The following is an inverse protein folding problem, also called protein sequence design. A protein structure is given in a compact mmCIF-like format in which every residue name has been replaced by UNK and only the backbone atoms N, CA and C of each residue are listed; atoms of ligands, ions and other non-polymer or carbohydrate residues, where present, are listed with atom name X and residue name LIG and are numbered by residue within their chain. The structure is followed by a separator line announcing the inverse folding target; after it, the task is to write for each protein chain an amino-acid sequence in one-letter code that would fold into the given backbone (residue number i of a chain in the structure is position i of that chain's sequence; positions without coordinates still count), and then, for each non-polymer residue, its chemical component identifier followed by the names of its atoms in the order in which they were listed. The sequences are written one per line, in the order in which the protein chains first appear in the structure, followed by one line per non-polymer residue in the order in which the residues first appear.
data_IF_183891890874
#
_entry.id   IF_183891890874
#
_cell.length_a   1.000
_cell.length_b   1.000
_cell.length_c   1.000
_cell.angle_alpha   90.00
_cell.angle_beta   90.00
_cell.angle_gamma   90.00
#
_symmetry.space_group_name_H-M   'P 1'
#
loop_
_entity.id
_entity.type
_entity.pdbx_description
1 polymer ?
#
# COMPACT_ATOMS: atom_id res chain seq x y z
N UNK A 1 10.72 13.64 8.73
CA UNK A 1 11.01 12.91 7.59
C UNK A 1 9.20 12.58 7.04
N UNK A 2 8.46 13.37 5.64
CA UNK A 2 6.84 12.85 6.05
C UNK A 2 6.89 11.52 5.31
N UNK A 3 6.77 9.98 5.95
CA UNK A 3 6.85 9.19 5.59
C UNK A 3 6.11 8.87 4.19
N UNK A 4 6.13 8.46 2.99
CA UNK A 4 5.34 7.79 2.47
C UNK A 4 4.53 7.18 2.27
N UNK A 5 3.47 6.85 1.81
CA UNK A 5 2.83 5.54 1.50
C UNK A 5 3.70 4.58 1.53
N UNK A 6 4.03 4.14 0.13
CA UNK A 6 5.10 3.58 -0.64
C UNK A 6 6.03 3.56 0.33
N UNK A 7 6.85 4.03 1.04
CA UNK A 7 7.99 3.52 1.79
C UNK A 7 7.21 3.51 2.91
N UNK A 8 6.37 3.56 4.06
CA UNK A 8 5.72 2.88 4.98
C UNK A 8 5.44 1.68 4.67
N UNK A 9 4.74 1.09 3.54
CA UNK A 9 4.25 0.08 2.80
C UNK A 9 5.19 -0.94 2.81
N UNK A 10 6.93 -0.73 2.34
CA UNK A 10 7.75 -1.61 2.14
C UNK A 10 8.47 -1.85 3.63
N UNK A 11 8.34 -1.17 4.76
CA UNK A 11 8.87 -1.28 6.05
C UNK A 11 7.95 -2.55 6.37
N UNK A 12 6.34 -2.92 5.89
CA UNK A 12 5.59 -3.85 5.95
C UNK A 12 6.19 -5.49 5.50
N UNK A 13 6.96 -5.59 4.48
CA UNK A 13 7.50 -6.40 3.60
C UNK A 13 7.84 -7.50 4.61
N UNK A 14 7.71 -7.76 6.25
CA UNK A 14 8.06 -8.75 7.14
C UNK A 14 6.84 -9.28 7.57
N UNK A 15 5.98 -8.71 7.61
CA UNK A 15 4.02 -9.24 8.06
C UNK A 15 3.75 -10.24 7.20
N UNK A 16 3.32 -11.01 7.96
CA UNK A 16 2.56 -12.19 7.99
C UNK A 16 0.70 -12.12 7.47
N UNK A 17 0.14 -10.81 7.42
CA UNK A 17 -1.04 -10.49 7.28
C UNK A 17 -1.41 -9.85 6.15
N UNK A 18 -2.61 -9.12 6.06
CA UNK A 18 -3.34 -8.67 4.64
C UNK A 18 -2.00 -7.34 4.34
N UNK A 19 -2.03 -6.78 5.16
CA UNK A 19 -0.98 -5.77 5.04
C UNK A 19 0.27 -5.83 4.10
N UNK A 20 1.12 -7.06 4.95
CA UNK A 20 2.34 -8.00 4.00
C UNK A 20 2.46 -8.22 2.92
N UNK A 21 1.68 -9.05 2.34
CA UNK A 21 0.19 -9.05 1.44
C UNK A 21 0.46 -8.35 0.18
N UNK A 22 -0.02 -7.10 0.80
CA UNK A 22 -0.46 -6.05 -0.26
C UNK A 22 1.65 -5.56 -0.40
N UNK A 23 2.25 -5.21 0.38
CA UNK A 23 3.77 -4.94 0.13
C UNK A 23 4.46 -5.85 -0.47
N UNK A 24 4.45 -7.34 -0.61
CA UNK A 24 4.63 -8.51 -1.34
C UNK A 24 4.55 -7.96 -2.73
N UNK A 25 3.06 -7.99 -2.80
CA UNK A 25 2.32 -7.98 -4.20
C UNK A 25 2.56 -6.99 -5.27
N UNK A 26 3.36 -5.68 -4.69
CA UNK A 26 3.97 -4.42 -5.46
C UNK A 26 5.75 -4.09 -4.85
N UNK A 27 5.98 -5.21 -4.49
CA UNK A 27 7.35 -4.98 -4.16
C UNK A 27 8.40 -5.25 -5.64
N UNK A 28 7.59 -6.18 -6.51
CA UNK A 28 8.45 -5.89 -8.06
C UNK A 28 7.42 -5.44 -8.92
N UNK A 29 6.68 -4.04 -8.45
CA UNK A 29 5.60 -3.63 -9.49
C UNK A 29 6.33 -2.66 -9.79
N UNK A 30 7.33 -2.11 -10.76
CA UNK A 30 7.80 -1.20 -11.19
C UNK A 30 6.57 -0.19 -11.90
N UNK A 31 5.52 -0.10 -12.01
CA UNK A 31 4.48 1.12 -11.96
C UNK A 31 4.04 1.28 -10.57
N UNK A 32 4.22 0.75 -9.37
CA UNK A 32 3.83 1.26 -8.41
C UNK A 32 4.42 2.43 -7.56
N UNK A 33 2.89 3.48 -7.86
CA UNK A 33 3.50 4.98 -7.21
C UNK A 33 4.45 4.98 -5.88
N UNK A 34 5.47 5.27 -6.14
CA UNK A 34 6.57 5.65 -5.52
C UNK A 34 6.20 7.02 -4.13
N UNK A 35 5.41 8.35 -4.87
CA UNK A 35 4.87 8.85 -3.91
C UNK A 35 3.27 9.47 -4.59
N UNK A 36 1.87 10.23 -3.39
CA UNK A 36 1.10 10.56 -4.03
C UNK A 36 0.07 10.52 -2.90
N UNK A 37 -0.68 10.96 -3.15
CA UNK A 37 -2.23 10.83 -1.57
C UNK A 37 -2.72 9.73 -2.79
N UNK A 38 -4.05 9.60 -1.53
CA UNK A 38 -4.70 8.23 -1.31
C UNK A 38 -5.16 8.14 -2.81
N UNK A 39 -5.81 9.24 -3.50
CA UNK A 39 -6.20 9.04 -4.79
C UNK A 39 -5.88 8.58 -5.77
N UNK A 40 -3.88 8.79 -5.80
CA UNK A 40 -3.44 8.30 -6.90
C UNK A 40 -3.46 7.10 -6.53
N UNK A 41 -3.34 6.33 -5.32
CA UNK A 41 -3.13 4.98 -4.63
C UNK A 41 -4.06 4.18 -5.08
N UNK A 42 -5.60 4.63 -4.59
CA UNK A 42 -7.25 4.44 -5.64
C UNK A 42 -6.93 4.02 -6.62
N UNK A 43 -6.32 4.98 -7.56
CA UNK A 43 -6.58 4.68 -8.51
C UNK A 43 -5.83 3.55 -9.66
N UNK A 44 -4.31 3.46 -9.25
CA UNK A 44 -3.38 2.56 -9.16
C UNK A 44 -4.07 0.79 -8.77
N UNK A 45 -4.64 0.91 -7.55
CA UNK A 45 -5.46 -0.27 -6.86
C UNK A 45 -6.48 -0.87 -7.64
N UNK A 46 -7.50 0.17 -8.31
CA UNK A 46 -8.91 -0.07 -8.72
C UNK A 46 -8.61 -0.79 -10.20
N UNK A 47 -7.47 -0.96 -10.26
CA UNK A 47 -7.58 -1.80 -11.65
C UNK A 47 -7.30 -3.92 -11.18
N UNK A 48 -6.81 -3.62 -9.84
CA UNK A 48 -6.22 -5.24 -9.54
C UNK A 48 -8.06 -5.56 -8.88
N UNK A 49 -7.71 -6.68 -8.22
CA UNK A 49 -9.00 -7.44 -7.60
C UNK A 49 -9.57 -6.72 -6.78
N UNK A 50 -10.74 -6.90 -6.14
CA UNK A 50 -11.49 -6.77 -4.80
C UNK A 50 -10.45 -6.84 -3.90
N UNK A 51 -10.28 -7.52 -3.67
CA UNK A 51 -9.17 -8.86 -2.74
C UNK A 51 -7.94 -7.86 -2.31
N UNK A 52 -7.25 -7.24 -3.21
CA UNK A 52 -6.15 -6.21 -3.21
C UNK A 52 -6.82 -5.41 -2.78
N UNK A 53 -7.83 -4.11 -3.44
CA UNK A 53 -8.10 -3.05 -3.27
C UNK A 53 -8.70 -3.06 -1.12
N UNK A 54 -9.10 -4.40 -1.12
CA UNK A 54 -9.55 -4.27 0.46
C UNK A 54 -8.38 -4.18 1.50
N UNK A 55 -7.29 -5.08 1.15
CA UNK A 55 -5.78 -4.81 2.00
C UNK A 55 -5.28 -3.51 1.71
N UNK A 56 -5.61 -2.94 0.59
CA UNK A 56 -5.04 -1.44 0.25
C UNK A 56 -5.74 -0.63 1.17
N UNK A 57 -7.45 -0.71 1.19
CA UNK A 57 -7.90 0.45 2.13
C UNK A 57 -7.63 0.07 3.93
N UNK A 58 -7.43 -1.31 4.18
CA UNK A 58 -6.55 -1.73 5.27
C UNK A 58 -5.06 -0.63 5.83
N UNK A 59 -4.45 -1.55 4.77
CA UNK A 59 -3.10 -0.48 4.52
C UNK A 59 -3.49 1.09 5.23
N UNK A 60 -4.17 1.79 4.43
CA UNK A 60 -3.85 3.22 4.02
C UNK A 60 -4.46 3.54 5.62
N UNK A 61 -5.36 3.38 6.13
CA UNK A 61 -5.87 3.85 7.50
C UNK A 61 -5.09 3.30 8.62
N UNK A 62 -4.02 2.66 8.13
CA UNK A 62 -3.06 2.10 9.55
C UNK A 62 -1.88 3.53 9.68
N UNK A 63 -1.22 3.27 8.07
CA UNK A 63 -1.05 4.56 7.73
C UNK A 63 -1.33 5.40 8.50
N UNK A 64 -2.49 6.14 8.25
CA UNK A 64 -3.41 7.47 8.92
C UNK A 64 -3.16 7.24 10.24
N UNK A 65 -3.37 6.27 10.94
CA UNK A 65 -3.55 6.29 12.14
C UNK A 65 -2.10 6.16 13.23
N UNK A 66 -1.61 5.71 12.02
CA UNK A 66 0.22 5.46 12.91
C UNK A 66 1.14 6.25 12.58
N UNK A 67 0.83 7.23 11.83
CA UNK A 67 1.24 8.64 11.51
C UNK A 67 0.51 9.69 12.31
#
# INVERSE_FOLDING_TARGET
MTDTFSTWLFDQLEREDEVGELARSVEDDEQFPEHGNRAIFEGYFETMDDATQARFARAWEEFETGN
#
